data_IF_355103912760
#
_entry.id   IF_355103912760
#
_cell.length_a   1.000
_cell.length_b   1.000
_cell.length_c   1.000
_cell.angle_alpha   90.00
_cell.angle_beta   90.00
_cell.angle_gamma   90.00
#
_symmetry.space_group_name_H-M   'P 1'
#
loop_
_entity.id
_entity.type
_entity.pdbx_description
1 polymer ?
#
# COMPACT_ATOMS: atom_id res chain seq x y z
N UNK A 1 -67.81 -3.62 8.38
CA UNK A 1 -68.86 -3.56 7.10
C UNK A 1 -68.38 -3.16 5.99
N UNK A 2 -67.11 -3.36 5.14
CA UNK A 2 -67.56 -3.67 4.01
C UNK A 2 -66.66 -5.30 3.21
N UNK A 3 -66.98 -6.43 3.81
CA UNK A 3 -66.17 -7.28 2.82
C UNK A 3 -66.68 -7.27 1.34
N UNK A 4 -65.82 -7.03 0.77
CA UNK A 4 -65.96 -7.40 -1.10
C UNK A 4 -65.24 -8.79 -1.26
N UNK A 5 -65.40 -9.39 -1.01
CA UNK A 5 -65.08 -10.45 -1.82
C UNK A 5 -64.63 -10.40 -3.30
N UNK A 6 -63.26 -10.08 -3.24
CA UNK A 6 -63.33 -10.47 -4.68
C UNK A 6 -62.94 -11.68 -5.11
N UNK A 7 -63.59 -12.16 -6.49
CA UNK A 7 -63.86 -13.77 -7.30
C UNK A 7 -62.22 -14.16 -6.97
N UNK A 8 -62.44 -15.44 -6.50
CA UNK A 8 -61.23 -16.24 -7.04
C UNK A 8 -61.01 -16.63 -8.30
N UNK A 9 -60.14 -15.71 -8.55
CA UNK A 9 -59.78 -15.86 -10.08
C UNK A 9 -58.59 -16.74 -9.67
N UNK A 10 -57.97 -18.00 -10.44
CA UNK A 10 -56.87 -18.22 -10.28
C UNK A 10 -55.76 -17.48 -10.24
N UNK A 11 -55.26 -16.81 -8.78
CA UNK A 11 -53.95 -15.96 -8.76
C UNK A 11 -52.69 -16.90 -9.72
N UNK A 12 -52.59 -16.34 -10.75
CA UNK A 12 -50.92 -16.95 -11.48
C UNK A 12 -50.31 -17.41 -10.84
N UNK A 13 -49.46 -18.32 -11.55
CA UNK A 13 -48.11 -18.60 -10.27
C UNK A 13 -47.38 -17.22 -10.79
N UNK A 14 -46.90 -17.31 -8.98
CA UNK A 14 -45.56 -16.20 -9.49
C UNK A 14 -44.77 -16.68 -10.49
N UNK A 15 -44.01 -15.84 -11.34
CA UNK A 15 -42.61 -15.66 -11.95
C UNK A 15 -41.80 -14.66 -12.15
N UNK A 16 -40.71 -14.86 -11.92
CA UNK A 16 -39.35 -13.92 -11.60
C UNK A 16 -39.64 -13.24 -12.81
N UNK A 17 -40.43 -12.16 -13.05
CA UNK A 17 -40.36 -11.19 -14.02
C UNK A 17 -41.08 -9.49 -13.66
N UNK A 18 -40.89 -8.78 -13.84
CA UNK A 18 -41.28 -7.26 -13.17
C UNK A 18 -42.69 -6.84 -13.89
N UNK A 19 -43.36 -7.78 -14.58
CA UNK A 19 -44.48 -7.05 -14.77
C UNK A 19 -45.72 -8.14 -15.19
N UNK A 20 -45.46 -9.59 -14.81
CA UNK A 20 -46.73 -10.54 -14.61
C UNK A 20 -47.04 -11.03 -13.39
N UNK A 21 -46.28 -10.56 -12.63
CA UNK A 21 -46.76 -10.98 -10.65
C UNK A 21 -47.90 -10.18 -10.22
N UNK A 22 -48.95 -9.42 -10.93
CA UNK A 22 -50.31 -9.06 -10.80
C UNK A 22 -51.14 -9.73 -9.50
N UNK A 23 -50.98 -8.57 -8.33
CA UNK A 23 -51.87 -9.26 -7.17
C UNK A 23 -51.35 -10.02 -6.18
N UNK A 24 -49.94 -10.19 -6.34
CA UNK A 24 -48.77 -10.64 -5.10
C UNK A 24 -48.43 -9.06 -4.30
N UNK A 25 -48.68 -9.23 -3.20
CA UNK A 25 -48.15 -8.23 -2.09
C UNK A 25 -46.45 -8.04 -2.49
N UNK A 26 -46.23 -6.43 -2.39
CA UNK A 26 -44.57 -6.07 -2.76
C UNK A 26 -44.02 -6.99 -2.21
N UNK A 27 -43.93 -7.24 -0.97
CA UNK A 27 -43.19 -7.82 -0.32
C UNK A 27 -43.01 -9.18 -0.51
N UNK A 28 -43.97 -9.90 -1.18
CA UNK A 28 -43.61 -11.20 -1.42
C UNK A 28 -42.87 -12.07 -2.08
N UNK A 29 -42.33 -12.93 -1.54
CA UNK A 29 -41.23 -13.70 -1.62
C UNK A 29 -41.49 -15.25 -2.11
N UNK A 30 -41.42 -15.82 -3.38
CA UNK A 30 -42.23 -17.11 -3.78
C UNK A 30 -41.00 -18.27 -2.94
N UNK A 31 -41.46 -20.25 -2.64
CA UNK A 31 -41.24 -20.42 -2.02
C UNK A 31 -39.66 -20.96 -2.64
N UNK A 32 -39.82 -21.23 -3.81
CA UNK A 32 -38.91 -21.58 -4.75
C UNK A 32 -37.76 -20.77 -4.60
N UNK A 33 -37.46 -19.49 -3.90
CA UNK A 33 -36.28 -18.22 -3.78
C UNK A 33 -35.34 -19.24 -2.93
N UNK A 34 -35.47 -19.73 -1.90
CA UNK A 34 -34.46 -20.50 -1.23
C UNK A 34 -34.21 -21.61 -1.87
N UNK A 35 -34.49 -22.09 -3.09
CA UNK A 35 -33.87 -23.18 -3.85
C UNK A 35 -33.22 -23.06 -4.85
N UNK A 36 -33.02 -21.65 -5.12
CA UNK A 36 -32.09 -20.82 -6.06
C UNK A 36 -30.77 -20.60 -5.37
N UNK A 37 -30.86 -20.16 -4.35
CA UNK A 37 -29.21 -20.09 -3.00
C UNK A 37 -28.34 -21.06 -3.48
N UNK A 38 -27.03 -20.54 -4.16
CA UNK A 38 -26.06 -21.24 -4.31
C UNK A 38 -25.05 -20.84 -3.45
N UNK A 39 -24.01 -21.96 -2.89
CA UNK A 39 -23.12 -21.55 -2.12
C UNK A 39 -21.61 -21.54 -2.85
N UNK A 40 -20.97 -20.78 -2.66
CA UNK A 40 -19.49 -20.44 -2.88
C UNK A 40 -19.38 -21.50 -4.53
N UNK A 41 -19.89 -21.01 -5.85
CA UNK A 41 -19.88 -21.02 -7.00
C UNK A 41 -18.80 -20.67 -7.20
N UNK A 42 -18.29 -19.64 -7.36
CA UNK A 42 -16.80 -18.90 -7.88
C UNK A 42 -15.71 -18.91 -7.23
N UNK A 43 -15.49 -19.66 -6.22
CA UNK A 43 -14.78 -19.83 -5.05
C UNK A 43 -13.18 -20.17 -5.80
N UNK A 44 -12.38 -18.80 -5.82
CA UNK A 44 -11.00 -19.41 -6.66
C UNK A 44 -10.17 -19.80 -5.11
N UNK A 45 -9.31 -20.83 -5.06
CA UNK A 45 -8.31 -21.34 -4.08
C UNK A 45 -7.24 -20.62 -4.59
N UNK A 46 -6.42 -19.64 -3.36
CA UNK A 46 -5.53 -19.01 -3.22
C UNK A 46 -4.24 -20.19 -3.48
N UNK A 47 -3.27 -20.35 -3.70
CA UNK A 47 -2.30 -21.39 -3.00
C UNK A 47 -1.21 -20.48 -2.60
N UNK A 48 -0.57 -21.32 -1.64
CA UNK A 48 0.34 -20.44 -0.47
C UNK A 48 1.47 -19.72 -1.30
N UNK A 49 1.62 -20.46 -1.90
CA UNK A 49 2.94 -19.81 -3.01
C UNK A 49 2.20 -18.06 -3.41
N UNK A 50 1.07 -18.18 -3.87
CA UNK A 50 0.56 -16.77 -4.61
C UNK A 50 0.07 -16.04 -3.15
N UNK A 51 -0.02 -16.70 -2.31
CA UNK A 51 -0.34 -15.82 -0.61
C UNK A 51 0.93 -15.06 -0.58
N UNK A 52 2.35 -16.15 -0.42
CA UNK A 52 3.75 -15.54 0.05
C UNK A 52 4.10 -14.31 -0.70
N UNK A 53 4.34 -14.90 -2.17
CA UNK A 53 4.54 -13.76 -3.59
C UNK A 53 3.90 -12.44 -3.07
N UNK A 54 2.41 -12.32 -2.69
CA UNK A 54 1.63 -11.15 -2.42
C UNK A 54 2.63 -10.85 -1.40
N UNK A 55 2.81 -10.98 0.03
CA UNK A 55 3.49 -10.60 1.05
C UNK A 55 5.06 -10.15 1.14
N UNK A 56 5.33 -10.27 -0.03
CA UNK A 56 7.05 -10.01 -0.15
C UNK A 56 6.73 -8.76 -0.59
N UNK A 57 5.53 -8.37 -1.10
CA UNK A 57 5.91 -6.81 -1.79
C UNK A 57 5.44 -5.65 -0.67
N UNK A 58 4.57 -5.85 0.38
CA UNK A 58 4.49 -5.67 1.76
C UNK A 58 6.35 -5.18 2.49
N UNK A 59 6.63 -6.25 2.81
CA UNK A 59 8.09 -6.75 2.73
C UNK A 59 8.73 -5.64 2.14
N UNK A 60 9.21 -5.66 1.09
CA UNK A 60 9.63 -4.61 0.18
C UNK A 60 9.83 -3.33 0.63
N UNK A 61 8.22 -2.50 0.72
CA UNK A 61 8.12 -1.38 1.71
C UNK A 61 8.40 -1.27 2.91
N UNK A 62 8.22 -2.50 3.46
CA UNK A 62 9.04 -2.50 4.77
C UNK A 62 10.42 -1.98 4.51
N UNK A 63 11.11 -3.00 4.31
CA UNK A 63 12.99 -2.65 4.16
C UNK A 63 13.17 -1.16 3.36
N UNK A 64 12.01 -0.43 2.37
CA UNK A 64 12.17 0.81 1.94
C UNK A 64 12.36 1.72 3.24
N UNK A 65 11.51 1.32 4.02
CA UNK A 65 10.86 1.93 5.36
C UNK A 65 12.53 2.32 6.26
N UNK A 66 12.47 0.81 6.54
CA UNK A 66 14.04 0.92 7.12
C UNK A 66 14.83 1.41 6.81
N UNK A 67 15.53 1.35 5.57
CA UNK A 67 16.57 1.73 5.09
C UNK A 67 16.48 3.32 4.82
N UNK A 68 15.04 4.04 4.94
CA UNK A 68 15.08 5.50 5.55
C UNK A 68 15.45 5.56 7.00
N UNK A 69 14.36 5.13 7.79
CA UNK A 69 15.00 4.93 9.54
C UNK A 69 16.69 5.26 9.46
N UNK A 70 17.40 4.06 8.91
CA UNK A 70 18.54 3.88 9.00
C UNK A 70 19.36 4.63 8.66
N UNK A 71 19.37 5.64 7.36
CA UNK A 71 20.13 6.75 6.95
C UNK A 71 19.31 8.25 7.92
N UNK A 72 17.88 8.08 8.35
CA UNK A 72 17.79 9.07 9.58
C UNK A 72 19.00 8.73 10.69
N UNK A 73 19.14 7.62 11.09
CA UNK A 73 20.03 7.23 12.64
C UNK A 73 21.76 7.24 12.07
N UNK A 74 22.04 7.02 10.87
CA UNK A 74 23.30 7.49 10.45
C UNK A 74 23.52 9.06 10.53
N UNK A 75 22.64 10.07 10.24
CA UNK A 75 22.48 11.40 10.31
C UNK A 75 22.82 11.61 11.36
N UNK A 76 21.81 11.45 12.11
CA UNK A 76 21.31 11.61 13.67
C UNK A 76 22.67 11.59 14.74
N UNK A 77 23.09 10.24 14.55
CA UNK A 77 23.98 10.06 15.47
C UNK A 77 25.57 10.06 14.49
N UNK A 78 25.76 11.01 13.61
CA UNK A 78 26.62 11.68 12.73
C UNK A 78 27.73 10.11 12.05
N UNK A 79 27.47 9.08 12.59
CA UNK A 79 28.15 7.87 11.68
C UNK A 79 28.67 8.66 10.13
N UNK A 80 28.00 9.39 9.41
CA UNK A 80 28.12 9.27 8.00
C UNK A 80 28.03 10.82 7.98
N UNK A 81 28.97 11.46 7.20
CA UNK A 81 29.14 13.16 6.67
C UNK A 81 27.74 13.61 5.60
N UNK A 82 26.89 14.63 5.84
CA UNK A 82 25.82 13.98 5.30
C UNK A 82 25.97 15.05 3.82
N UNK A 83 27.17 15.51 3.77
CA UNK A 83 28.06 15.87 2.25
C UNK A 83 28.15 14.07 1.54
N UNK A 84 28.62 13.38 1.91
CA UNK A 84 28.54 12.09 1.31
C UNK A 84 27.22 11.14 0.96
N UNK A 85 26.63 11.15 2.27
CA UNK A 85 24.69 10.93 1.90
C UNK A 85 24.34 11.47 0.63
N UNK A 86 24.58 12.99 0.72
CA UNK A 86 24.21 13.97 -0.62
C UNK A 86 24.34 13.74 -2.18
N UNK A 87 26.01 13.01 -2.15
CA UNK A 87 26.36 12.54 -3.41
C UNK A 87 25.32 11.33 -3.54
N UNK A 88 25.50 10.63 -2.86
CA UNK A 88 25.30 8.67 -2.85
C UNK A 88 23.46 9.11 -3.84
N UNK A 89 22.99 10.13 -3.04
CA UNK A 89 21.42 10.48 -3.17
C UNK A 89 21.15 11.10 -4.31
N UNK A 90 21.93 11.87 -4.94
CA UNK A 90 22.48 12.20 -6.16
C UNK A 90 22.87 11.57 -7.59
N UNK A 91 23.78 10.68 -7.01
CA UNK A 91 23.84 8.92 -7.51
C UNK A 91 22.76 8.46 -8.32
N UNK A 92 21.81 8.25 -7.13
CA UNK A 92 20.86 7.34 -7.13
C UNK A 92 20.04 8.18 -7.76
N UNK A 93 19.67 9.25 -7.74
CA UNK A 93 18.96 10.15 -8.40
C UNK A 93 18.78 9.76 -9.77
N UNK A 94 20.19 10.16 -10.51
CA UNK A 94 20.34 10.28 -11.54
C UNK A 94 19.91 8.72 -11.76
N UNK A 95 20.65 7.69 -11.38
CA UNK A 95 20.27 6.27 -11.92
C UNK A 95 18.94 6.01 -11.98
N UNK A 96 18.00 6.67 -11.20
CA UNK A 96 16.04 6.03 -10.82
C UNK A 96 15.77 6.84 -12.41
N UNK A 97 15.95 8.12 -12.03
CA UNK A 97 15.48 8.90 -13.23
C UNK A 97 15.70 8.16 -15.00
N UNK A 98 17.16 7.75 -14.76
CA UNK A 98 17.26 7.26 -16.02
C UNK A 98 16.85 6.22 -16.31
N UNK A 99 16.04 5.02 -15.42
CA UNK A 99 15.91 3.74 -15.28
C UNK A 99 13.91 4.09 -15.22
N UNK A 100 13.70 5.14 -14.96
CA UNK A 100 12.46 5.91 -15.39
C UNK A 100 12.33 6.21 -16.36
N UNK A 101 13.05 6.66 -17.50
CA UNK A 101 12.94 7.09 -18.70
C UNK A 101 13.07 6.28 -19.43
N UNK A 102 13.97 5.36 -19.22
CA UNK A 102 13.63 3.84 -20.22
C UNK A 102 12.34 2.66 -19.58
N UNK A 103 11.82 3.02 -19.00
CA UNK A 103 10.92 2.12 -18.66
C UNK A 103 9.39 2.66 -19.35
N UNK A 104 9.09 3.93 -18.98
CA UNK A 104 7.87 4.73 -19.34
C UNK A 104 7.72 5.86 -20.62
N UNK A 105 9.45 5.85 -21.32
CA UNK A 105 9.67 6.66 -22.72
C UNK A 105 9.04 8.46 -22.67
N UNK A 106 8.89 8.30 -21.09
CA UNK A 106 8.95 10.03 -21.00
C UNK A 106 9.74 10.49 -20.88
N UNK A 107 9.73 11.89 -22.08
CA UNK A 107 10.65 13.02 -22.17
C UNK A 107 11.07 13.80 -20.60
N UNK A 108 12.55 13.43 -20.41
CA UNK A 108 12.77 13.85 -19.39
C UNK A 108 13.12 15.25 -18.64
N UNK A 109 12.87 16.13 -19.90
CA UNK A 109 12.86 17.18 -20.09
C UNK A 109 11.78 17.91 -19.15
N UNK A 110 10.67 17.47 -19.12
CA UNK A 110 9.59 17.79 -18.31
C UNK A 110 9.75 17.64 -16.91
N UNK A 111 10.23 16.73 -16.34
CA UNK A 111 10.34 16.61 -15.08
C UNK A 111 11.53 17.01 -14.48
N UNK A 112 12.88 17.15 -15.18
CA UNK A 112 14.34 17.89 -14.71
C UNK A 112 13.36 19.37 -14.38
N UNK A 113 12.64 19.77 -14.74
CA UNK A 113 12.04 21.71 -14.14
C UNK A 113 11.42 21.11 -12.61
N UNK A 114 11.05 20.26 -12.56
CA UNK A 114 10.56 19.87 -11.27
C UNK A 114 11.12 19.12 -9.94
N UNK A 115 12.61 18.74 -10.23
CA UNK A 115 13.15 18.63 -9.77
C UNK A 115 14.13 19.84 -9.08
N UNK A 116 14.89 20.44 -10.03
CA UNK A 116 15.45 21.48 -10.12
C UNK A 116 14.51 22.62 -9.16
N UNK A 117 13.34 22.59 -9.39
CA UNK A 117 12.25 23.45 -8.21
C UNK A 117 12.54 22.57 -6.80
N UNK A 118 12.18 21.41 -6.80
CA UNK A 118 12.48 20.41 -5.39
C UNK A 118 13.72 20.59 -5.01
N UNK A 119 14.62 20.57 -5.34
CA UNK A 119 16.18 20.80 -5.10
C UNK A 119 16.72 22.19 -4.47
N UNK A 120 16.23 23.43 -5.44
CA UNK A 120 15.99 24.44 -4.74
C UNK A 120 15.18 24.77 -3.56
N UNK A 121 13.73 24.63 -3.66
CA UNK A 121 13.05 24.88 -2.65
C UNK A 121 12.74 24.31 -1.48
N UNK A 122 12.76 23.02 -1.49
CA UNK A 122 13.39 22.11 -0.84
C UNK A 122 14.86 22.63 0.33
N UNK A 123 15.88 23.03 -0.46
CA UNK A 123 17.48 23.89 0.54
C UNK A 123 16.57 24.77 1.25
N UNK A 124 16.11 25.96 0.53
CA UNK A 124 15.73 27.11 0.75
C UNK A 124 15.10 27.16 1.91
N UNK A 125 13.60 26.08 1.77
CA UNK A 125 12.75 26.31 2.36
C UNK A 125 13.39 25.17 4.25
N UNK A 126 14.42 24.28 4.11
CA UNK A 126 14.79 23.30 4.72
C UNK A 126 14.85 23.94 6.50
N UNK A 127 15.57 25.33 6.42
CA UNK A 127 15.31 25.36 7.99
C UNK A 127 14.13 25.99 8.71
N UNK A 128 13.02 26.18 7.73
CA UNK A 128 11.63 25.97 8.09
C UNK A 128 11.11 24.73 8.15
N UNK A 129 11.35 23.81 7.89
CA UNK A 129 11.19 22.51 7.64
C UNK A 129 11.46 22.10 8.93
N UNK A 130 12.41 22.14 9.10
CA UNK A 130 13.20 21.55 10.44
C UNK A 130 12.78 22.13 11.85
N UNK A 131 12.56 23.49 11.91
CA UNK A 131 11.91 24.34 12.61
C UNK A 131 10.26 24.09 13.30
N UNK A 132 9.38 23.43 12.35
CA UNK A 132 8.36 23.26 12.28
C UNK A 132 7.68 22.60 13.35
N UNK A 133 8.95 21.56 13.41
CA UNK A 133 7.87 20.30 14.58
C UNK A 133 9.35 20.12 15.82
N UNK A 134 10.16 21.79 16.07
CA UNK A 134 11.11 21.40 16.68
C UNK A 134 10.79 21.63 18.03
N UNK A 135 9.75 22.22 18.54
CA UNK A 135 8.83 22.15 19.46
C UNK A 135 8.70 20.75 20.13
N UNK A 136 7.81 20.40 20.13
CA UNK A 136 7.29 18.94 20.16
C UNK A 136 8.80 18.22 20.66
N UNK A 137 8.09 17.43 22.05
CA UNK A 137 9.13 16.59 21.97
C UNK A 137 9.59 15.44 21.73
N UNK A 138 10.97 14.81 21.61
CA UNK A 138 11.20 13.78 20.96
C UNK A 138 11.03 12.47 21.12
N UNK A 139 10.19 12.20 22.21
CA UNK A 139 9.31 10.96 22.28
C UNK A 139 8.19 10.85 21.21
N UNK A 140 7.33 11.88 21.28
CA UNK A 140 6.30 11.77 20.75
C UNK A 140 6.62 12.27 18.87
N UNK A 141 7.82 12.78 19.14
CA UNK A 141 8.05 12.55 17.39
C UNK A 141 8.72 10.94 16.99
N UNK A 142 9.12 10.52 17.68
CA UNK A 142 9.61 9.00 17.11
C UNK A 142 8.33 8.57 17.51
N UNK A 143 7.16 8.65 18.23
CA UNK A 143 6.17 7.71 17.85
C UNK A 143 5.10 7.82 16.66
N UNK A 144 4.82 9.57 16.78
CA UNK A 144 4.10 9.89 15.62
C UNK A 144 4.74 9.83 14.26
N UNK A 145 5.89 9.65 14.06
CA UNK A 145 6.73 9.10 12.64
C UNK A 145 6.71 7.58 12.46
N UNK A 146 7.00 6.56 13.51
CA UNK A 146 6.64 5.08 13.64
C UNK A 146 4.60 5.23 12.57
N UNK A 147 3.93 5.79 13.84
CA UNK A 147 2.65 5.33 13.68
C UNK A 147 2.23 5.97 12.14
N UNK A 148 3.08 7.01 11.08
CA UNK A 148 2.84 7.41 10.39
C UNK A 148 3.33 6.79 8.86
N UNK A 149 4.56 5.94 9.69
CA UNK A 149 5.22 5.03 8.23
C UNK A 149 4.02 3.72 8.82
N UNK A 150 3.65 3.26 9.78
CA UNK A 150 2.71 2.61 9.73
C UNK A 150 1.17 2.67 8.72
N UNK A 151 1.01 3.83 8.70
CA UNK A 151 -0.09 4.36 8.11
C UNK A 151 0.39 4.69 6.31
N UNK A 152 1.58 4.93 6.33
CA UNK A 152 2.00 4.63 4.82
C UNK A 152 1.92 3.05 4.48
N UNK A 153 2.73 2.06 5.44
CA UNK A 153 2.39 0.60 4.40
C UNK A 153 1.36 0.65 4.45
N UNK A 154 0.09 0.72 5.23
CA UNK A 154 -1.38 0.13 5.20
C UNK A 154 -2.56 0.70 3.72
N UNK A 155 -1.47 2.32 3.93
CA UNK A 155 -2.33 2.81 2.90
C UNK A 155 -1.86 2.72 1.21
N UNK A 156 -0.46 2.03 1.65
CA UNK A 156 0.33 2.00 -0.14
C UNK A 156 -0.38 1.09 -1.13
N UNK A 157 -0.30 1.59 -2.37
CA UNK A 157 -0.19 1.10 -3.32
C UNK A 157 0.29 0.23 -3.75
N UNK A 158 -0.18 -1.63 -3.16
CA UNK A 158 0.64 -2.58 -4.06
C UNK A 158 0.14 -3.33 -5.13
N UNK A 159 -0.09 -2.40 -5.83
CA UNK A 159 -0.90 -3.17 -6.99
C UNK A 159 -2.39 -4.07 -7.14
N UNK A 160 -2.78 -3.71 -6.06
CA UNK A 160 -4.02 -4.41 -5.65
C UNK A 160 -5.23 -3.56 -5.67
N UNK A 161 -6.06 -3.26 -6.55
CA UNK A 161 -7.56 -3.24 -6.52
C UNK A 161 -7.96 -3.04 -5.28
N UNK A 162 -7.76 -2.47 -4.30
CA UNK A 162 -8.68 -2.69 -3.23
C UNK A 162 -8.92 -1.46 -2.74
N UNK A 163 -10.30 -1.46 -2.01
CA UNK A 163 -11.21 -0.52 -1.39
C UNK A 163 -10.03 0.48 -0.42
N UNK A 164 -9.09 0.05 0.37
CA UNK A 164 -8.48 0.62 1.42
C UNK A 164 -7.05 1.83 0.81
N UNK A 165 -6.78 1.42 -0.57
CA UNK A 165 -5.79 2.07 -0.61
C UNK A 165 -5.42 3.41 -1.04
N UNK A 166 -4.93 4.34 -0.78
CA UNK A 166 -5.11 5.63 -0.92
C UNK A 166 -3.45 6.08 -1.09
N UNK A 167 -2.95 6.31 -2.57
CA UNK A 167 -1.63 6.68 -3.25
C UNK A 167 -1.63 8.33 -2.15
N UNK A 168 -2.37 9.41 -1.83
CA UNK A 168 -1.69 10.66 -1.52
C UNK A 168 -1.66 10.42 0.27
N UNK A 169 -2.73 9.41 0.60
CA UNK A 169 -2.81 9.42 2.01
C UNK A 169 -1.31 8.89 2.76
N UNK A 170 -0.91 7.85 1.61
CA UNK A 170 -0.02 6.87 2.36
C UNK A 170 1.52 8.00 1.76
N UNK A 171 1.78 8.63 0.54
CA UNK A 171 2.56 9.28 0.79
C UNK A 171 2.52 10.45 1.50
N UNK A 172 1.01 11.26 1.79
CA UNK A 172 1.80 12.07 2.73
C UNK A 172 1.84 11.94 3.96
N UNK A 173 1.61 10.48 4.38
CA UNK A 173 1.60 9.65 5.72
C UNK A 173 3.67 10.13 5.71
N UNK A 174 3.82 9.21 4.47
CA UNK A 174 5.45 9.50 4.82
C UNK A 174 6.41 10.80 4.68
N UNK A 175 5.58 11.25 3.79
CA UNK A 175 6.30 12.75 4.19
C UNK A 175 5.87 13.59 5.54
N UNK A 176 5.23 12.92 6.20
CA UNK A 176 4.71 13.89 7.67
C UNK A 176 6.24 12.97 8.58
N UNK A 177 5.83 11.83 8.73
CA UNK A 177 6.88 11.40 9.19
C UNK A 177 8.67 11.50 8.95
N UNK A 178 9.08 11.73 7.91
CA UNK A 178 10.04 12.69 7.23
C UNK A 178 10.35 13.57 7.67
N UNK A 179 9.28 14.57 8.06
CA UNK A 179 9.20 16.16 8.58
C UNK A 179 9.34 16.01 9.78
N UNK A 180 8.58 15.18 10.64
CA UNK A 180 8.81 14.86 12.16
C UNK A 180 10.53 14.29 12.63
N UNK A 181 10.59 13.66 11.64
CA UNK A 181 12.45 13.01 12.17
C UNK A 181 13.46 14.36 11.79
N UNK A 182 13.29 14.57 10.41
CA UNK A 182 14.13 15.89 10.07
C UNK A 182 14.35 17.42 11.26
N UNK A 183 13.18 17.33 12.09
CA UNK A 183 13.15 18.44 12.99
C UNK A 183 14.36 17.55 14.47
N UNK A 184 14.57 16.78 14.60
CA UNK A 184 15.98 16.07 15.31
C UNK A 184 16.99 15.86 14.83
N UNK A 185 17.39 16.56 13.41
CA UNK A 185 18.33 16.78 13.14
C UNK A 185 19.14 18.00 13.33
N UNK A 186 20.83 18.24 13.59
CA UNK A 186 21.04 19.09 13.84
C UNK A 186 21.21 20.25 13.21
N UNK A 187 21.45 20.44 11.84
CA UNK A 187 21.58 21.67 11.03
C UNK A 187 20.39 21.23 10.07
N UNK A 188 20.29 22.20 8.81
CA UNK A 188 19.36 22.63 8.05
C UNK A 188 19.72 21.47 6.77
N UNK A 189 21.04 21.72 6.61
CA UNK A 189 21.24 20.64 5.00
C UNK A 189 21.25 19.20 5.52
N UNK A 190 21.42 18.61 7.00
CA UNK A 190 21.20 17.25 7.40
C UNK A 190 19.44 17.14 6.86
N UNK A 191 18.61 17.84 7.44
CA UNK A 191 17.43 17.97 7.07
C UNK A 191 17.16 17.86 5.68
N UNK A 192 17.62 18.50 4.87
CA UNK A 192 17.61 18.75 3.43
C UNK A 192 18.28 17.39 2.62
N UNK A 193 18.92 17.05 3.41
CA UNK A 193 19.70 15.57 2.54
C UNK A 193 18.61 14.66 2.98
N UNK A 194 18.03 14.72 4.24
CA UNK A 194 17.42 13.28 4.44
C UNK A 194 15.84 13.39 3.99
N UNK A 195 15.34 14.77 3.38
CA UNK A 195 13.58 15.12 2.79
C UNK A 195 14.11 14.61 1.54
N UNK A 196 15.93 14.80 1.16
CA UNK A 196 16.23 13.90 -0.73
C UNK A 196 15.74 13.07 -0.50
N UNK A 197 16.50 12.33 0.40
CA UNK A 197 16.25 10.89 0.49
C UNK A 197 14.88 10.16 0.60
N UNK A 198 13.92 10.78 1.42
CA UNK A 198 12.83 10.54 1.40
C UNK A 198 11.80 10.49 0.05
N UNK A 199 12.36 11.40 -0.55
CA UNK A 199 11.54 11.80 -2.20
C UNK A 199 12.30 10.32 -2.88
N UNK A 200 13.34 10.12 -3.15
CA UNK A 200 13.74 9.12 -3.35
C UNK A 200 12.96 7.63 -2.94
N UNK A 201 13.05 7.53 -1.41
CA UNK A 201 12.63 6.36 -1.28
C UNK A 201 11.29 6.04 -1.48
N UNK A 202 10.25 7.10 -1.26
CA UNK A 202 8.51 7.44 -1.08
C UNK A 202 7.95 7.58 -2.12
N UNK A 203 8.76 8.11 -3.34
CA UNK A 203 8.25 8.43 -4.84
C UNK A 203 8.84 7.41 -6.02
N UNK A 204 10.48 7.91 -6.07
CA UNK A 204 10.97 7.44 -7.09
C UNK A 204 11.13 6.05 -7.31
N UNK A 205 11.35 5.25 -6.26
CA UNK A 205 12.27 4.29 -5.70
C UNK A 205 10.29 3.06 -6.33
N UNK A 206 9.28 3.01 -5.73
CA UNK A 206 8.27 2.86 -5.83
C UNK A 206 8.07 2.70 -7.40
N UNK A 207 7.72 3.56 -8.54
CA UNK A 207 7.97 4.20 -9.68
C UNK A 207 8.59 3.09 -10.62
N UNK A 208 10.04 2.69 -9.93
CA UNK A 208 11.39 2.56 -10.98
C UNK A 208 10.92 0.46 -10.29
N UNK A 209 10.45 0.09 -9.39
CA UNK A 209 9.63 -1.00 -8.79
C UNK A 209 8.80 -1.46 -9.39
N UNK A 210 7.64 -0.56 -9.72
CA UNK A 210 6.29 -1.05 -10.58
C UNK A 210 6.79 -1.84 -11.34
N UNK A 211 7.88 -1.36 -12.11
CA UNK A 211 7.91 -1.86 -13.62
C UNK A 211 9.13 -2.80 -14.11
N UNK A 212 9.80 -3.16 -12.77
CA UNK A 212 10.42 -4.00 -12.58
C UNK A 212 10.61 -5.78 -12.49
N UNK A 213 10.06 -6.22 -13.32
CA UNK A 213 9.06 -7.72 -13.56
C UNK A 213 10.03 -9.08 -12.57
N UNK A 214 10.83 -8.50 -12.11
CA UNK A 214 11.97 -9.65 -10.94
C UNK A 214 12.69 -9.24 -9.65
N UNK A 215 11.29 -8.90 -9.30
CA UNK A 215 10.79 -8.74 -7.71
C UNK A 215 11.89 -8.99 -6.65
N UNK A 216 11.86 -10.31 -6.52
CA UNK A 216 12.99 -11.07 -5.51
C UNK A 216 13.83 -10.82 -5.20
N UNK A 217 15.08 -10.70 -5.98
CA UNK A 217 16.15 -10.14 -6.55
C UNK A 217 16.73 -8.84 -5.57
N UNK A 218 15.76 -7.83 -6.42
CA UNK A 218 15.89 -6.73 -5.29
C UNK A 218 15.66 -6.81 -4.04
N UNK A 219 14.34 -7.65 -3.62
CA UNK A 219 14.06 -7.57 -2.35
C UNK A 219 15.19 -8.52 -1.14
N UNK A 220 15.80 -9.62 -1.98
CA UNK A 220 16.52 -10.00 -1.37
C UNK A 220 18.21 -8.58 -1.32
N UNK A 221 18.18 -7.99 -2.07
CA UNK A 221 19.11 -7.38 -1.63
C UNK A 221 19.27 -6.14 -0.37
N UNK A 222 17.62 -5.66 -0.57
CA UNK A 222 16.94 -5.08 0.72
C UNK A 222 16.85 -5.52 1.65
N UNK A 223 16.50 -6.69 2.21
CA UNK A 223 16.65 -7.45 2.51
C UNK A 223 18.38 -7.43 3.52
N UNK A 224 18.92 -8.11 2.94
CA UNK A 224 20.56 -7.87 2.92
C UNK A 224 21.05 -6.70 3.41
N UNK A 225 20.55 -5.69 3.11
CA UNK A 225 20.81 -3.92 3.52
C UNK A 225 20.27 -3.50 4.74
N UNK A 226 19.10 -4.23 5.02
CA UNK A 226 18.37 -3.85 5.99
C UNK A 226 18.77 -4.39 7.34
N UNK A 227 19.21 -6.32 7.19
CA UNK A 227 19.63 -6.72 7.98
C UNK A 227 21.27 -6.28 8.69
N UNK A 228 22.25 -6.03 7.83
CA UNK A 228 23.10 -5.44 7.98
C UNK A 228 23.55 -4.26 8.37
N UNK A 229 22.27 -3.12 8.50
CA UNK A 229 22.42 -1.99 9.03
C UNK A 229 21.72 -1.59 10.04
N UNK A 230 20.70 -2.83 10.59
CA UNK A 230 20.42 -2.75 11.70
C UNK A 230 20.96 -3.22 12.39
N UNK A 231 21.86 -4.32 12.27
CA UNK A 231 23.00 -5.38 12.64
C UNK A 231 23.95 -4.10 13.63
N UNK A 232 24.28 -3.14 12.76
CA UNK A 232 25.39 -2.25 12.94
C UNK A 232 24.73 -0.90 14.18
N UNK A 233 23.65 -1.00 13.88
CA UNK A 233 23.05 -0.51 15.39
C UNK A 233 22.54 -1.04 16.63
N UNK A 234 21.59 -1.81 16.56
CA UNK A 234 21.72 -3.18 17.48
C UNK A 234 21.05 -4.50 17.16
N UNK A 235 21.54 -5.24 18.02
CA UNK A 235 21.39 -6.48 17.51
C UNK A 235 19.22 -6.89 17.64
N UNK A 236 18.81 -6.74 19.00
CA UNK A 236 17.83 -6.40 19.20
C UNK A 236 16.75 -5.99 18.19
N UNK A 237 17.06 -5.06 17.10
CA UNK A 237 16.24 -4.00 16.40
C UNK A 237 16.21 -5.22 15.26
N UNK A 238 17.41 -6.03 15.00
CA UNK A 238 17.65 -7.15 14.18
C UNK A 238 16.90 -8.20 14.00
N UNK A 239 16.79 -8.72 15.36
CA UNK A 239 16.12 -10.11 15.45
C UNK A 239 14.32 -9.68 15.46
N UNK A 240 14.06 -8.50 15.90
CA UNK A 240 13.20 -8.12 16.00
C UNK A 240 12.33 -7.44 14.36
N UNK A 241 13.01 -7.08 13.74
CA UNK A 241 12.80 -7.42 12.16
C UNK A 241 12.80 -8.34 10.64
N UNK A 242 13.34 -9.26 11.65
CA UNK A 242 13.80 -10.68 11.04
C UNK A 242 12.69 -11.35 11.87
N UNK A 243 11.88 -11.05 13.05
CA UNK A 243 10.65 -11.68 13.16
C UNK A 243 9.70 -10.97 12.62
N UNK A 244 9.54 -9.89 12.07
CA UNK A 244 8.67 -9.26 11.63
C UNK A 244 8.54 -9.49 10.21
N UNK A 245 9.66 -9.99 9.40
CA UNK A 245 9.69 -10.24 8.11
C UNK A 245 9.15 -11.98 8.30
N UNK A 246 9.81 -13.01 8.98
CA UNK A 246 9.55 -14.07 9.12
C UNK A 246 7.56 -14.31 9.37
N UNK A 247 6.95 -13.22 10.53
CA UNK A 247 5.79 -13.24 10.60
C UNK A 247 5.20 -12.50 9.25
N UNK A 248 5.37 -11.40 8.46
CA UNK A 248 5.07 -11.03 7.23
C UNK A 248 4.93 -12.08 6.20
N UNK A 249 6.51 -12.97 5.48
CA UNK A 249 6.06 -13.86 4.79
C UNK A 249 5.49 -15.19 4.97
N UNK A 250 5.67 -15.73 6.20
CA UNK A 250 5.41 -17.32 6.05
C UNK A 250 3.90 -17.37 6.82
N UNK A 251 3.78 -16.67 8.31
CA UNK A 251 2.55 -16.54 9.25
C UNK A 251 1.41 -15.90 8.41
N UNK A 252 1.28 -15.02 7.94
CA UNK A 252 0.34 -14.00 7.52
C UNK A 252 0.11 -14.85 6.12
N UNK A 253 0.42 -15.21 5.25
CA UNK A 253 0.01 -16.44 4.10
C UNK A 253 -0.16 -17.34 4.91
N UNK A 254 0.29 -17.81 5.18
CA UNK A 254 -0.08 -19.36 6.12
C UNK A 254 -1.87 -18.62 6.69
N UNK A 255 -2.06 -17.43 7.71
CA UNK A 255 -3.01 -17.41 8.22
C UNK A 255 -4.30 -17.36 7.26
N UNK A 256 -3.47 -16.44 6.09
CA UNK A 256 -4.61 -16.30 5.12
C UNK A 256 -5.31 -16.89 4.27
N UNK A 257 -4.40 -18.62 3.73
CA UNK A 257 -5.28 -19.30 3.40
C UNK A 257 -5.96 -20.51 4.18
N UNK A 258 -5.11 -20.30 5.13
CA UNK A 258 -6.29 -21.46 6.30
C UNK A 258 -7.17 -20.38 6.44
N UNK A 259 -7.50 -19.31 6.35
CA UNK A 259 -8.95 -18.54 6.55
C UNK A 259 -9.53 -17.94 5.46
N UNK A 260 -8.89 -18.30 4.73
CA UNK A 260 -9.65 -18.21 3.36
C UNK A 260 -10.43 -19.25 2.82
N UNK A 261 -9.84 -20.45 3.39
CA UNK A 261 -10.95 -21.72 3.49
C UNK A 261 -12.48 -21.65 4.35
N UNK A 262 -12.84 -20.52 5.00
CA UNK A 262 -13.52 -20.47 5.75
C UNK A 262 -14.32 -19.22 4.95
N UNK A 263 -14.53 -18.92 3.96
CA UNK A 263 -15.26 -17.52 3.47
C UNK A 263 -16.06 -18.51 2.64
N UNK A 264 -17.02 -17.60 2.90
CA UNK A 264 -19.01 -18.01 2.22
C UNK A 264 -19.37 -16.89 1.23
N UNK A 265 -19.38 -17.40 0.25
CA UNK A 265 -20.24 -16.67 -0.76
C UNK A 265 -21.62 -17.10 -0.90
N UNK A 266 -22.39 -16.51 -0.61
CA UNK A 266 -23.82 -16.98 -0.89
C UNK A 266 -24.17 -16.02 -2.28
N UNK A 267 -24.57 -16.97 -3.14
CA UNK A 267 -25.36 -15.99 -4.83
C UNK A 267 -26.74 -16.31 -4.30
N UNK A 268 -27.22 -16.17 -5.23
CA UNK A 268 -29.13 -15.97 -5.01
C UNK A 268 -29.57 -15.33 -6.00
N UNK A 269 -30.73 -15.81 -6.65
CA UNK A 269 -32.18 -15.25 -7.56
C UNK A 269 -31.88 -13.76 -8.18
N UNK A 270 -30.97 -13.19 -7.19
CA UNK A 270 -31.21 -11.50 -7.03
C UNK A 270 -30.21 -11.16 -8.19
N UNK A 271 -31.11 -10.04 -8.90
CA UNK A 271 -29.59 -9.31 -9.21
C UNK A 271 -28.55 -8.67 -8.57
N UNK A 272 -27.21 -9.83 -8.81
CA UNK A 272 -25.81 -8.95 -8.05
C UNK A 272 -25.58 -7.79 -8.96
N UNK A 273 -25.32 -6.53 -8.59
CA UNK A 273 -24.88 -5.70 -8.96
C UNK A 273 -23.30 -5.81 -9.75
N UNK A 274 -23.28 -6.31 -10.94
CA UNK A 274 -21.44 -6.23 -11.11
C UNK A 274 -21.13 -4.69 -11.98
N UNK A 275 -20.23 -4.47 -10.84
CA UNK A 275 -19.91 -3.19 -11.34
C UNK A 275 -18.58 -3.58 -12.62
N UNK A 276 -19.14 -3.46 -13.66
CA UNK A 276 -18.32 -3.01 -14.85
C UNK A 276 -17.49 -2.26 -15.02
N UNK A 277 -16.19 -2.65 -15.16
CA UNK A 277 -15.34 -2.06 -15.03
C UNK A 277 -13.76 -2.45 -13.98
N UNK A 278 -14.37 -3.92 -13.47
CA UNK A 278 -12.93 -4.88 -13.16
C UNK A 278 -13.13 -6.13 -14.51
N UNK A 279 -12.40 -5.83 -15.45
CA UNK A 279 -12.12 -6.88 -16.31
C UNK A 279 -11.40 -7.42 -15.42
N UNK A 280 -11.51 -8.63 -15.28
CA UNK A 280 -10.42 -8.96 -14.68
C UNK A 280 -9.64 -10.36 -16.21
N UNK A 281 -9.22 -9.55 -16.73
CA UNK A 281 -8.49 -9.72 -18.40
C UNK A 281 -7.82 -11.27 -17.70
N UNK A 282 -8.57 -12.60 -18.41
CA UNK A 282 -8.35 -13.57 -18.18
C UNK A 282 -7.01 -13.83 -19.09
N UNK A 283 -6.41 -12.93 -19.55
CA UNK A 283 -5.49 -13.32 -20.38
C UNK A 283 -3.84 -13.45 -19.90
N UNK A 284 -3.94 -14.12 -18.77
CA UNK A 284 -3.25 -14.77 -17.95
C UNK A 284 -3.04 -16.26 -17.66
N UNK A 285 -3.84 -16.87 -18.27
CA UNK A 285 -4.15 -18.09 -18.47
C UNK A 285 -2.41 -18.85 -18.34
#
# INVERSE_FOLDING_TARGET
MSNIDQPSGFKTSWKKNLYENQGYPDNYTDISFLEELKKNVNMRKVPFTEAFLGSTLVTQQLCVIVLFTLNFYCIYDEKISSEVLFLVNCCFTVFGYALYGLFYSVAIKRHTKALISFLILGYLLSPVLKTLTESISTDTIYAMSSFMMIVHLVFYDYGVKAVIVSSSLSLNAAVFACLCLASRLQTPFDSFVLMSFAVQCFLLCPLVLAKIKNNHLILVILLGLCIFGLFKVSHIMTVLFVGAVVFLNLLCPFLFVRWHAYKDNIYGPWDEAVVKGFEWDSKYT
#
